data_IF_614363472520
#
_entry.id   IF_614363472520
#
_cell.length_a   1.000
_cell.length_b   1.000
_cell.length_c   1.000
_cell.angle_alpha   90.00
_cell.angle_beta   90.00
_cell.angle_gamma   90.00
#
_symmetry.space_group_name_H-M   'P 1'
#
loop_
_entity.id
_entity.type
_entity.pdbx_description
1 polymer ?
#
# COMPACT_ATOMS: atom_id res chain seq x y z
N UNK A 1 -36.85 5.39 -1.16
CA UNK A 1 -37.10 4.94 -2.40
C UNK A 1 -35.94 5.99 -3.50
N UNK A 2 -35.31 5.77 -4.17
CA UNK A 2 -34.70 6.82 -5.49
C UNK A 2 -36.28 6.93 -6.57
N UNK A 3 -36.06 8.62 -6.53
CA UNK A 3 -37.31 9.01 -7.41
C UNK A 3 -36.95 8.52 -8.83
N UNK A 4 -38.05 8.58 -9.69
CA UNK A 4 -37.86 7.53 -11.04
C UNK A 4 -37.32 8.68 -11.71
N UNK A 5 -37.48 9.86 -11.70
CA UNK A 5 -36.42 10.98 -12.56
C UNK A 5 -34.67 10.55 -12.53
N UNK A 6 -34.32 9.97 -11.02
CA UNK A 6 -33.05 10.46 -10.73
C UNK A 6 -32.31 9.37 -11.24
N UNK A 7 -33.31 8.04 -11.36
CA UNK A 7 -32.82 6.84 -11.39
C UNK A 7 -32.50 6.78 -13.49
N UNK A 8 -33.53 7.78 -13.68
CA UNK A 8 -33.27 8.12 -15.52
C UNK A 8 -32.28 8.78 -15.90
N UNK A 9 -31.81 9.82 -14.67
CA UNK A 9 -30.81 10.85 -14.84
C UNK A 9 -29.44 10.00 -15.06
N UNK A 10 -29.19 9.24 -13.83
CA UNK A 10 -28.09 8.01 -13.73
C UNK A 10 -27.75 6.96 -14.33
N UNK A 11 -28.96 6.73 -15.46
CA UNK A 11 -28.63 5.67 -16.42
C UNK A 11 -28.73 6.34 -17.52
N UNK A 12 -28.83 8.03 -18.12
CA UNK A 12 -28.58 8.41 -18.93
C UNK A 12 -26.94 9.07 -19.15
N UNK A 13 -26.68 9.41 -17.73
CA UNK A 13 -25.06 9.61 -17.56
C UNK A 13 -24.13 8.79 -17.57
N UNK A 14 -24.22 7.61 -16.94
CA UNK A 14 -23.69 6.31 -16.88
C UNK A 14 -23.74 5.65 -18.52
N UNK A 15 -24.31 5.81 -19.20
CA UNK A 15 -24.58 5.55 -21.01
C UNK A 15 -23.57 6.53 -21.31
N UNK A 16 -23.66 8.17 -21.22
CA UNK A 16 -23.20 8.47 -21.87
C UNK A 16 -21.48 8.79 -21.57
N UNK A 17 -21.61 8.43 -20.50
CA UNK A 17 -19.87 8.11 -19.66
C UNK A 17 -19.03 7.09 -20.20
N UNK A 18 -19.61 5.89 -20.57
CA UNK A 18 -19.58 4.01 -21.27
C UNK A 18 -19.31 5.21 -22.65
N UNK A 19 -19.74 5.40 -23.51
CA UNK A 19 -19.73 5.62 -24.74
C UNK A 19 -18.72 6.81 -24.74
N UNK A 20 -18.54 7.46 -24.25
CA UNK A 20 -17.29 8.43 -24.17
C UNK A 20 -16.02 7.09 -23.68
N UNK A 21 -15.92 6.55 -22.55
CA UNK A 21 -14.95 5.52 -22.85
C UNK A 21 -14.60 4.81 -23.55
N UNK A 22 -15.36 4.04 -24.45
CA UNK A 22 -15.27 3.62 -25.31
C UNK A 22 -14.45 4.30 -26.69
N UNK A 23 -15.25 5.58 -26.91
CA UNK A 23 -15.02 6.07 -28.31
C UNK A 23 -13.39 6.66 -28.15
N UNK A 24 -12.60 6.98 -26.61
CA UNK A 24 -11.86 7.60 -26.29
C UNK A 24 -10.63 6.43 -26.29
N UNK A 25 -11.06 4.70 -26.27
CA UNK A 25 -10.28 4.03 -26.34
C UNK A 25 -10.27 3.17 -27.71
N UNK A 26 -11.11 3.87 -28.62
CA UNK A 26 -11.15 3.81 -29.83
C UNK A 26 -10.31 4.74 -30.49
N UNK A 27 -10.00 6.17 -30.61
CA UNK A 27 -9.22 7.17 -31.22
C UNK A 27 -7.67 6.76 -30.36
N UNK A 28 -7.45 6.31 -29.13
CA UNK A 28 -6.29 5.94 -28.69
C UNK A 28 -5.55 4.96 -29.29
N UNK A 29 -6.23 4.06 -30.05
CA UNK A 29 -6.21 3.07 -30.99
C UNK A 29 -5.57 2.87 -32.12
N UNK A 30 -6.59 4.28 -32.98
CA UNK A 30 -6.49 4.73 -34.11
C UNK A 30 -5.30 5.70 -34.75
N UNK A 31 -4.83 6.99 -33.32
CA UNK A 31 -4.45 7.70 -33.73
C UNK A 31 -2.94 7.89 -32.62
N UNK A 32 -1.84 7.25 -32.97
CA UNK A 32 -0.57 7.27 -32.22
C UNK A 32 0.22 8.39 -31.68
N UNK A 33 -0.01 9.63 -32.11
CA UNK A 33 0.24 10.78 -31.95
C UNK A 33 -0.48 11.22 -30.88
N UNK A 34 -1.45 11.01 -30.63
CA UNK A 34 -2.63 11.41 -29.58
C UNK A 34 -2.35 11.40 -28.42
N UNK A 35 -1.59 9.70 -28.08
CA UNK A 35 -1.50 9.30 -26.96
C UNK A 35 -0.24 9.90 -25.88
N UNK A 36 -0.42 11.03 -25.59
CA UNK A 36 0.54 11.82 -25.03
C UNK A 36 -0.79 12.17 -24.19
N UNK A 37 -1.38 13.03 -24.87
CA UNK A 37 -2.78 13.57 -24.46
C UNK A 37 -3.69 12.84 -23.91
N UNK A 38 -3.95 12.11 -24.52
CA UNK A 38 -5.36 11.08 -24.20
C UNK A 38 -4.61 10.00 -23.13
N UNK A 39 -2.93 10.03 -22.65
CA UNK A 39 -2.56 9.15 -21.65
C UNK A 39 -2.74 10.52 -20.31
N UNK A 40 -3.00 11.43 -20.24
CA UNK A 40 -3.03 12.94 -19.53
C UNK A 40 -4.49 12.15 -19.09
N UNK A 41 -5.14 12.72 -19.70
CA UNK A 41 -6.90 12.27 -19.83
C UNK A 41 -7.24 11.38 -18.94
N UNK A 42 -6.62 10.16 -19.16
CA UNK A 42 -6.68 8.66 -18.83
C UNK A 42 -6.46 8.94 -17.10
N UNK A 43 -5.04 9.21 -17.10
CA UNK A 43 -4.37 9.55 -15.67
C UNK A 43 -5.84 10.28 -15.08
N UNK A 44 -5.85 11.34 -15.32
CA UNK A 44 -6.60 12.14 -14.44
C UNK A 44 -8.23 11.44 -14.52
N UNK A 45 -8.87 10.87 -15.77
CA UNK A 45 -10.07 10.35 -14.78
C UNK A 45 -10.10 8.83 -13.79
N UNK A 46 -8.35 8.02 -13.57
CA UNK A 46 -8.15 7.16 -13.22
C UNK A 46 -7.99 7.56 -11.90
N UNK A 47 -7.16 8.46 -11.90
CA UNK A 47 -7.01 9.33 -10.49
C UNK A 47 -8.40 9.91 -9.45
N UNK A 48 -9.29 10.19 -10.55
CA UNK A 48 -10.71 10.65 -9.71
C UNK A 48 -11.75 9.56 -9.43
N UNK A 49 -11.54 8.68 -10.40
CA UNK A 49 -12.36 7.77 -10.15
C UNK A 49 -11.79 6.41 -9.12
N UNK A 50 -10.42 6.07 -9.40
CA UNK A 50 -10.05 5.39 -8.05
C UNK A 50 -10.52 6.30 -6.41
N UNK A 51 -9.93 7.20 -6.25
CA UNK A 51 -9.86 8.13 -5.63
C UNK A 51 -11.59 8.62 -4.97
N UNK A 52 -12.10 8.20 -5.79
CA UNK A 52 -13.85 8.50 -5.49
C UNK A 52 -14.58 7.12 -5.04
N UNK A 53 -13.82 6.24 -5.76
CA UNK A 53 -14.36 4.67 -5.70
C UNK A 53 -13.72 3.76 -4.42
N UNK A 54 -12.41 4.41 -3.75
CA UNK A 54 -11.36 3.43 -2.48
C UNK A 54 -12.01 3.29 -1.74
N UNK A 55 -12.61 4.44 -1.12
CA UNK A 55 -13.51 4.03 0.59
C UNK A 55 -15.01 3.64 0.11
N UNK A 56 -15.56 2.98 -0.86
CA UNK A 56 -16.40 2.09 -1.50
C UNK A 56 -16.69 1.01 -1.27
N UNK A 57 -17.29 0.46 -0.12
CA UNK A 57 -17.26 -0.87 0.77
C UNK A 57 -18.31 -1.91 0.31
N UNK A 58 -18.30 -2.98 -0.11
CA UNK A 58 -19.09 -3.95 -0.46
C UNK A 58 -20.01 -4.17 1.23
N UNK A 59 -21.21 -3.78 1.15
CA UNK A 59 -21.58 -3.87 2.80
C UNK A 59 -21.60 -5.22 3.08
N UNK A 60 -21.57 -6.05 2.27
CA UNK A 60 -21.61 -7.56 2.71
C UNK A 60 -20.24 -8.52 3.58
N UNK A 61 -19.13 -7.23 4.22
CA UNK A 61 -18.29 -7.85 4.55
C UNK A 61 -17.36 -7.07 6.02
N UNK A 62 -18.13 -6.33 6.45
CA UNK A 62 -18.07 -5.99 7.33
C UNK A 62 -17.48 -6.49 8.50
N UNK A 63 -17.61 -7.62 8.79
CA UNK A 63 -17.58 -8.32 10.13
C UNK A 63 -16.59 -9.49 9.86
N UNK A 64 -15.39 -9.41 8.28
CA UNK A 64 -14.22 -9.81 8.35
C UNK A 64 -13.06 -9.52 8.79
N UNK A 65 -13.63 -7.92 8.93
CA UNK A 65 -12.55 -7.00 9.16
C UNK A 65 -11.63 -7.13 10.77
N UNK A 66 -10.40 -7.44 10.97
CA UNK A 66 -10.09 -7.07 11.95
C UNK A 66 -8.63 -5.89 12.38
N UNK A 67 -8.87 -5.26 13.37
CA UNK A 67 -8.52 -4.07 14.20
C UNK A 67 -6.80 -4.51 14.84
N UNK A 68 -6.21 -4.50 13.51
CA UNK A 68 -5.09 -4.65 14.09
C UNK A 68 -4.31 -3.82 15.31
N UNK A 69 -4.61 -3.04 15.12
CA UNK A 69 -4.51 -2.28 16.84
C UNK A 69 -4.68 -2.59 17.73
N UNK A 70 -5.98 -3.37 18.10
CA UNK A 70 -6.48 -3.85 19.04
C UNK A 70 -5.52 -5.05 19.13
N UNK A 71 -5.21 -5.98 18.38
CA UNK A 71 -4.64 -7.36 18.18
C UNK A 71 -3.21 -6.97 18.34
N UNK A 72 -2.46 -6.28 17.92
CA UNK A 72 -0.96 -5.84 18.02
C UNK A 72 -0.48 -5.17 19.38
N UNK A 73 -1.46 -4.75 20.68
CA UNK A 73 -1.06 -4.32 21.54
C UNK A 73 -0.30 -5.44 22.39
N UNK A 74 -0.70 -6.73 22.41
CA UNK A 74 0.37 -7.64 22.47
C UNK A 74 1.46 -8.31 21.91
N UNK A 75 1.87 -7.78 20.61
CA UNK A 75 3.21 -8.02 19.75
C UNK A 75 4.01 -6.89 19.92
N UNK A 76 5.61 -7.41 19.83
CA UNK A 76 6.37 -6.07 19.88
C UNK A 76 6.68 -5.79 18.15
N UNK A 77 6.44 -4.97 17.51
CA UNK A 77 6.86 -4.45 16.52
C UNK A 77 7.99 -3.59 16.37
N UNK A 78 9.20 -3.71 16.03
CA UNK A 78 10.36 -3.29 15.64
C UNK A 78 10.36 -2.24 14.46
N UNK A 79 11.08 -1.17 14.83
CA UNK A 79 11.29 -0.67 13.19
C UNK A 79 11.92 -1.45 11.82
N UNK A 80 10.85 -1.08 10.89
CA UNK A 80 11.19 -1.53 9.38
C UNK A 80 10.31 -2.83 9.66
N UNK A 81 9.91 -3.00 10.36
CA UNK A 81 8.58 -4.60 10.27
C UNK A 81 8.04 -4.13 9.18
N UNK A 82 7.63 -5.06 8.06
CA UNK A 82 6.71 -4.33 6.97
C UNK A 82 5.68 -5.25 7.25
N UNK A 83 4.56 -4.30 7.18
CA UNK A 83 3.22 -5.12 6.95
C UNK A 83 2.62 -5.13 5.61
N UNK A 84 1.95 -6.35 5.71
CA UNK A 84 0.83 -6.12 4.22
C UNK A 84 -1.09 -6.22 4.88
N UNK A 85 -0.99 -6.06 4.08
CA UNK A 85 -2.98 -5.67 4.17
C UNK A 85 -4.04 -6.07 2.90
N UNK A 86 -4.68 -7.03 3.63
CA UNK A 86 -5.53 -7.37 2.41
C UNK A 86 -6.78 -7.12 2.97
N UNK A 87 -7.62 -6.32 1.51
CA UNK A 87 -8.81 -5.80 1.40
C UNK A 87 -9.28 -5.97 0.11
N UNK A 88 -10.13 -6.78 -0.09
CA UNK A 88 -10.88 -7.55 -0.92
C UNK A 88 -12.22 -6.67 -1.36
N UNK A 89 -12.61 -6.20 0.25
CA UNK A 89 -14.51 -5.75 0.20
C UNK A 89 -14.41 -4.16 -0.22
N UNK A 90 -13.23 -3.65 -0.81
CA UNK A 90 -13.06 -2.35 -1.35
C UNK A 90 -12.77 -2.16 -2.62
N UNK A 91 -13.57 -1.09 -3.46
CA UNK A 91 -13.54 -1.58 -4.51
C UNK A 91 -12.34 -0.33 -5.38
N UNK A 92 -12.16 0.21 -4.63
CA UNK A 92 -10.15 0.38 -4.70
C UNK A 92 -9.60 -0.39 -4.77
N UNK A 93 -9.58 -1.32 -4.05
CA UNK A 93 -8.51 -2.71 -4.05
C UNK A 93 -8.89 -4.06 -5.45
N UNK A 94 -9.92 -3.22 -6.07
CA UNK A 94 -10.38 -4.38 -7.45
C UNK A 94 -9.23 -3.48 -7.88
N UNK A 95 -8.68 -2.97 -8.46
CA UNK A 95 -7.40 -2.11 -9.16
C UNK A 95 -6.37 -2.93 -9.01
N UNK A 96 -6.24 -3.40 -7.82
CA UNK A 96 -4.66 -4.51 -7.44
C UNK A 96 -4.79 -5.70 -7.82
N UNK A 97 -3.89 -6.83 -8.18
CA UNK A 97 -3.97 -8.08 -8.50
C UNK A 97 -4.02 -8.38 -6.99
N UNK A 98 -3.97 -9.88 -7.11
CA UNK A 98 -3.78 -10.31 -5.88
C UNK A 98 -4.33 -10.10 -4.81
N UNK A 99 -4.04 -11.12 -3.84
CA UNK A 99 -4.62 -11.41 -1.97
C UNK A 99 -4.30 -9.72 -1.59
N UNK A 100 -2.70 -9.82 -1.50
CA UNK A 100 -1.99 -8.64 -0.94
C UNK A 100 -2.32 -7.12 -1.55
N UNK A 101 -2.95 -5.98 -1.06
CA UNK A 101 -3.64 -4.88 -1.69
C UNK A 101 -2.90 -3.72 -1.06
N UNK A 102 -1.93 -3.56 -0.38
CA UNK A 102 -1.41 -2.81 0.40
C UNK A 102 0.04 -3.24 1.45
N UNK A 103 1.16 -2.13 1.01
CA UNK A 103 2.02 -2.45 2.27
C UNK A 103 2.65 -1.02 2.88
N UNK A 104 2.75 -1.70 4.32
CA UNK A 104 2.98 -0.67 5.12
C UNK A 104 4.39 -0.64 5.92
N UNK A 105 5.55 -0.10 6.64
CA UNK A 105 6.52 0.28 7.21
C UNK A 105 6.29 0.58 8.85
N UNK A 106 6.47 0.13 9.30
CA UNK A 106 6.06 0.42 10.97
C UNK A 106 7.50 1.19 11.31
N UNK A 107 7.52 2.24 11.91
CA UNK A 107 8.67 3.02 12.51
C UNK A 107 9.06 3.37 13.82
N UNK A 108 8.13 2.56 14.43
CA UNK A 108 8.63 3.25 15.84
C UNK A 108 7.79 4.66 16.65
N UNK A 109 8.05 4.90 17.85
CA UNK A 109 7.91 6.32 18.05
C UNK A 109 8.43 7.26 17.85
N UNK A 110 8.48 8.19 17.67
CA UNK A 110 9.28 9.58 17.77
C UNK A 110 10.61 9.58 18.18
N UNK A 111 10.20 9.40 19.69
CA UNK A 111 11.01 9.35 20.82
C UNK A 111 12.09 8.10 20.70
N UNK A 112 11.61 6.80 20.04
CA UNK A 112 12.53 5.98 19.62
C UNK A 112 13.26 5.98 18.04
N UNK A 113 12.37 7.08 16.98
CA UNK A 113 13.74 7.07 16.15
C UNK A 113 14.76 8.58 16.38
N UNK A 114 14.08 9.28 17.39
CA UNK A 114 15.13 10.31 17.91
C UNK A 114 16.39 9.18 18.55
N UNK A 115 16.24 8.57 19.09
CA UNK A 115 17.72 7.57 19.50
C UNK A 115 18.12 7.53 18.38
N UNK A 116 17.49 6.61 17.61
CA UNK A 116 18.42 5.96 16.44
C UNK A 116 19.21 7.11 15.56
N UNK A 117 18.06 7.61 14.85
CA UNK A 117 18.55 8.93 14.15
C UNK A 117 19.35 10.48 14.55
N UNK A 118 19.09 10.60 15.66
CA UNK A 118 19.36 11.50 15.80
C UNK A 118 18.74 12.81 15.72
N UNK A 119 19.16 14.43 16.66
CA UNK A 119 18.31 15.15 16.52
C UNK A 119 18.15 15.78 14.90
N UNK A 120 19.43 15.94 14.34
CA UNK A 120 20.02 16.29 13.13
C UNK A 120 19.10 15.69 12.44
N UNK A 121 18.72 14.66 12.36
CA UNK A 121 18.31 14.05 11.19
C UNK A 121 17.27 14.17 10.19
N UNK A 122 17.39 14.46 9.09
CA UNK A 122 16.26 15.57 8.49
C UNK A 122 15.16 14.49 8.08
N UNK A 123 15.11 12.98 8.24
CA UNK A 123 13.84 12.60 8.62
C UNK A 123 13.25 12.58 9.53
N UNK A 124 13.99 12.70 10.86
CA UNK A 124 13.68 12.92 12.21
C UNK A 124 12.90 14.17 12.16
N UNK A 125 13.50 15.61 11.59
CA UNK A 125 12.84 16.74 11.70
C UNK A 125 11.71 17.07 11.21
N UNK A 126 11.85 16.39 10.05
CA UNK A 126 10.07 15.98 8.80
C UNK A 126 8.92 15.61 9.82
N UNK A 127 9.40 14.38 10.80
CA UNK A 127 8.57 14.14 11.82
C UNK A 127 8.22 14.89 12.96
N UNK A 128 9.25 15.72 13.71
CA UNK A 128 8.97 17.00 14.42
C UNK A 128 7.79 17.73 13.71
N UNK A 129 7.90 18.22 12.72
CA UNK A 129 6.87 18.82 12.19
C UNK A 129 5.36 18.38 12.19
N UNK A 130 5.43 17.29 12.36
CA UNK A 130 3.95 16.59 12.10
C UNK A 130 3.55 17.11 13.76
N UNK A 131 3.95 17.10 14.74
CA UNK A 131 3.40 17.36 16.18
C UNK A 131 2.84 16.04 16.38
N UNK A 132 3.16 15.14 16.61
CA UNK A 132 2.70 14.12 17.08
C UNK A 132 3.79 13.71 18.31
N UNK A 133 2.15 13.16 19.33
CA UNK A 133 2.99 12.40 20.84
C UNK A 133 4.46 12.15 20.75
N UNK A 134 5.38 12.17 21.72
CA UNK A 134 6.68 11.19 21.25
C UNK A 134 6.81 9.63 21.93
N UNK A 135 5.73 9.61 22.21
CA UNK A 135 5.13 7.85 22.74
C UNK A 135 3.91 7.22 21.15
N UNK A 136 3.67 8.21 20.44
CA UNK A 136 2.76 7.56 19.26
C UNK A 136 3.53 6.77 18.38
N UNK A 137 3.08 5.38 18.43
CA UNK A 137 3.74 4.54 16.99
C UNK A 137 3.13 5.33 15.77
N UNK A 138 4.26 5.21 14.64
CA UNK A 138 4.21 5.87 13.56
C UNK A 138 5.16 4.28 12.46
N UNK A 139 3.89 4.97 11.45
CA UNK A 139 3.72 4.42 10.26
C UNK A 139 4.04 5.15 8.89
N UNK A 140 4.72 4.56 8.12
CA UNK A 140 5.10 5.31 6.88
C UNK A 140 4.57 4.39 5.53
N UNK A 141 3.45 5.13 4.71
CA UNK A 141 2.88 4.55 3.51
C UNK A 141 3.12 4.76 2.27
N UNK A 142 2.22 4.82 1.02
CA UNK A 142 1.94 5.16 0.22
C UNK A 142 0.59 4.95 -0.09
N UNK A 143 -0.65 6.27 0.34
CA UNK A 143 -1.67 6.01 -0.48
C UNK A 143 -2.25 6.58 -1.48
N UNK A 144 -3.62 6.74 -1.67
CA UNK A 144 -4.11 7.60 -2.85
C UNK A 144 -3.61 9.58 -2.45
N UNK A 145 -3.30 9.57 -1.21
CA UNK A 145 -3.00 10.88 -0.42
C UNK A 145 -1.56 11.08 -0.50
N UNK A 146 -1.04 10.22 -1.52
CA UNK A 146 0.56 10.22 -1.39
C UNK A 146 1.46 9.33 -0.14
N UNK A 147 2.57 9.86 -0.08
CA UNK A 147 3.51 9.28 0.87
C UNK A 147 3.51 9.81 2.10
N UNK A 148 2.92 9.69 3.31
CA UNK A 148 2.65 9.64 4.31
C UNK A 148 3.11 9.10 5.76
N UNK A 149 2.84 9.85 6.82
CA UNK A 149 3.76 9.45 8.45
C UNK A 149 2.52 9.76 9.37
N UNK A 150 1.72 8.58 10.01
CA UNK A 150 0.65 9.07 10.52
C UNK A 150 0.59 8.30 11.61
N UNK A 151 -0.25 8.26 12.86
CA UNK A 151 -0.48 6.86 13.69
C UNK A 151 -0.44 5.89 13.59
N UNK A 152 -0.01 4.72 13.88
CA UNK A 152 -0.53 3.39 14.03
C UNK A 152 -1.81 2.94 14.18
N UNK A 153 -2.44 3.87 15.28
CA UNK A 153 -3.84 3.61 15.57
C UNK A 153 -4.61 4.19 14.17
N UNK A 154 -4.52 4.67 13.60
CA UNK A 154 -5.49 5.58 12.37
C UNK A 154 -5.36 4.71 11.13
N UNK A 155 -4.78 3.38 11.51
CA UNK A 155 -4.49 2.50 10.42
C UNK A 155 -6.08 1.76 10.59
N UNK A 156 -6.94 1.70 9.18
CA UNK A 156 -7.98 1.14 9.73
C UNK A 156 -7.74 -0.49 9.42
N UNK A 157 -9.23 -1.09 9.93
CA UNK A 157 -9.26 -2.26 10.23
C UNK A 157 -9.35 -2.81 8.46
N UNK A 158 -9.23 -4.33 8.49
CA UNK A 158 -8.95 -5.06 7.01
C UNK A 158 -9.32 -6.29 7.16
N UNK A 159 -9.34 -7.21 6.06
CA UNK A 159 -9.45 -8.28 6.54
C UNK A 159 -8.40 -9.46 6.77
N UNK A 160 -7.55 -9.01 6.20
CA UNK A 160 -6.42 -9.91 6.99
C UNK A 160 -4.88 -8.90 6.55
N UNK A 161 -4.09 -9.15 7.84
CA UNK A 161 -2.46 -8.67 8.17
C UNK A 161 -1.51 -9.49 8.02
N UNK A 162 -0.13 -9.38 6.83
CA UNK A 162 0.56 -9.79 7.68
C UNK A 162 1.70 -9.13 8.16
N UNK A 163 3.12 -9.96 8.78
CA UNK A 163 3.70 -8.59 9.26
C UNK A 163 5.18 -9.60 9.44
N UNK A 164 6.28 -8.93 8.33
CA UNK A 164 7.54 -9.55 8.63
C UNK A 164 9.26 -8.68 8.96
N UNK A 165 9.86 -9.44 9.62
CA UNK A 165 10.99 -8.81 9.82
C UNK A 165 12.15 -8.70 8.65
N UNK A 166 12.75 -8.23 8.31
CA UNK A 166 13.88 -7.95 7.99
C UNK A 166 15.38 -8.10 8.85
N UNK A 167 16.43 -8.95 8.84
CA UNK A 167 17.48 -8.78 9.65
C UNK A 167 18.36 -7.62 9.14
N UNK A 168 18.30 -5.96 9.98
CA UNK A 168 19.23 -4.75 9.70
C UNK A 168 20.56 -4.62 10.91
N UNK A 169 21.15 -4.44 10.08
CA UNK A 169 22.64 -3.93 11.29
C UNK A 169 21.79 -2.41 11.44
N UNK A 170 22.02 -1.93 12.83
CA UNK A 170 21.49 -0.46 13.24
C UNK A 170 22.05 0.49 12.13
N UNK A 171 23.01 0.25 11.30
CA UNK A 171 24.22 1.61 9.84
C UNK A 171 22.48 0.74 9.31
N UNK A 172 22.22 -0.20 8.87
CA UNK A 172 21.58 -0.10 7.60
C UNK A 172 20.15 0.25 7.73
N UNK A 173 19.66 -0.08 8.59
CA UNK A 173 18.02 0.44 9.42
C UNK A 173 18.14 1.76 9.35
N UNK A 174 19.00 3.04 9.96
CA UNK A 174 19.04 3.84 9.91
C UNK A 174 19.38 4.83 8.70
N UNK A 175 19.91 3.94 7.89
CA UNK A 175 20.62 4.73 6.19
C UNK A 175 18.91 4.02 5.67
N UNK A 176 18.39 3.01 5.79
CA UNK A 176 16.96 3.10 5.11
C UNK A 176 15.77 3.89 5.41
N UNK A 177 15.78 4.54 7.01
CA UNK A 177 15.10 5.04 7.53
C UNK A 177 15.30 7.04 7.01
N UNK A 178 16.18 6.64 6.70
CA UNK A 178 17.21 8.27 6.10
C UNK A 178 16.84 8.61 4.64
N UNK A 179 16.56 7.46 4.44
CA UNK A 179 16.57 7.47 2.43
C UNK A 179 14.95 7.51 2.08
N UNK A 180 13.98 7.13 2.99
CA UNK A 180 12.59 7.26 3.13
C UNK A 180 12.06 9.18 3.45
N UNK A 181 13.09 9.73 4.37
CA UNK A 181 12.84 11.12 3.79
C UNK A 181 12.50 11.64 2.34
N UNK A 182 13.55 11.05 1.09
CA UNK A 182 13.38 11.25 0.04
C UNK A 182 11.86 11.23 -0.68
N UNK A 183 11.58 10.27 -0.21
CA UNK A 183 9.94 10.02 -0.63
C UNK A 183 9.04 10.39 -0.12
N UNK A 184 8.86 11.16 0.96
CA UNK A 184 7.65 11.84 1.72
C UNK A 184 7.34 12.59 1.04
N UNK A 185 6.24 12.71 1.05
CA UNK A 185 5.27 13.83 0.33
C UNK A 185 5.21 13.51 -1.04
N UNK A 186 5.75 12.93 -1.71
CA UNK A 186 5.60 12.69 -2.95
C UNK A 186 4.07 11.94 -3.17
N UNK A 187 3.85 12.35 -4.83
CA UNK A 187 2.19 11.71 -4.82
C UNK A 187 1.72 10.49 -5.12
N UNK A 188 0.60 10.05 -4.88
CA UNK A 188 0.61 8.46 -5.42
C UNK A 188 0.48 8.61 -7.02
N UNK A 189 1.35 6.91 -7.58
CA UNK A 189 1.61 6.76 -8.40
C UNK A 189 0.63 5.80 -9.11
N UNK A 190 -0.44 6.95 -10.02
CA UNK A 190 -2.02 5.94 -10.23
C UNK A 190 -1.23 5.52 -12.05
N UNK A 191 -0.19 5.45 -12.44
CA UNK A 191 0.04 4.89 -13.76
C UNK A 191 0.95 3.92 -13.24
N UNK A 192 1.40 3.74 -12.40
CA UNK A 192 2.51 2.34 -11.85
C UNK A 192 3.76 2.68 -12.68
N UNK A 193 4.16 3.82 -12.98
CA UNK A 193 5.34 3.90 -13.64
C UNK A 193 6.87 3.54 -12.63
N UNK A 194 6.90 2.80 -12.64
CA UNK A 194 8.81 2.59 -11.86
C UNK A 194 9.78 3.07 -12.87
N UNK A 195 9.79 4.00 -13.64
CA UNK A 195 10.77 4.47 -14.30
C UNK A 195 10.16 6.06 -13.74
N UNK A 196 9.56 6.96 -13.31
CA UNK A 196 9.21 7.84 -12.78
C UNK A 196 8.81 7.96 -11.36
N UNK A 197 10.13 8.70 -10.50
CA UNK A 197 10.59 8.79 -9.51
C UNK A 197 9.61 10.07 -8.69
N UNK A 198 8.95 11.04 -9.70
CA UNK A 198 8.02 12.11 -9.29
C UNK A 198 7.06 11.59 -8.22
N UNK A 199 6.52 10.65 -8.57
CA UNK A 199 5.48 9.76 -8.27
C UNK A 199 5.68 8.30 -7.24
N UNK A 200 4.93 7.97 -6.20
CA UNK A 200 5.60 6.81 -5.82
C UNK A 200 4.20 5.92 -5.20
N UNK A 201 3.94 4.79 -5.73
CA UNK A 201 2.69 3.73 -5.09
C UNK A 201 3.63 2.62 -3.95
N UNK A 202 2.42 2.38 -3.15
CA UNK A 202 2.85 1.56 -1.61
C UNK A 202 3.78 0.10 -1.47
N UNK A 203 4.00 0.06 -3.08
CA UNK A 203 4.96 -1.28 -3.14
C UNK A 203 6.77 -0.78 -3.37
N UNK A 204 6.30 0.14 -4.40
CA UNK A 204 7.41 1.09 -4.57
C UNK A 204 8.34 1.69 -3.83
N UNK A 205 7.49 2.06 -2.73
CA UNK A 205 8.60 2.93 -1.55
C UNK A 205 9.20 1.80 -1.02
N UNK A 206 9.07 0.91 -0.55
CA UNK A 206 9.66 -0.44 -0.27
C UNK A 206 10.70 -1.35 -1.05
N UNK A 207 10.56 -1.23 -2.70
CA UNK A 207 11.15 -1.60 -3.42
C UNK A 207 13.04 -1.44 -3.41
N UNK A 208 13.57 0.01 -3.42
CA UNK A 208 14.88 -0.45 -3.17
C UNK A 208 14.93 -1.23 -1.42
N UNK A 209 14.59 -0.89 -0.93
CA UNK A 209 15.06 -1.24 0.38
C UNK A 209 14.99 -3.25 0.35
N UNK A 210 14.55 -3.77 -0.83
CA UNK A 210 14.49 -4.83 -0.97
C UNK A 210 15.36 -5.31 -2.40
N UNK A 211 16.09 -4.94 -3.24
CA UNK A 211 16.91 -4.80 -3.67
C UNK A 211 18.54 -4.78 -2.73
N UNK A 212 18.45 -3.78 -2.06
CA UNK A 212 19.53 -3.43 -0.77
C UNK A 212 19.95 -4.96 -0.11
N UNK A 213 18.88 -5.59 -0.38
CA UNK A 213 18.95 -6.42 0.85
C UNK A 213 19.18 -7.82 -0.28
N UNK A 214 19.10 -7.84 -1.43
CA UNK A 214 19.43 -9.23 -2.68
C UNK A 214 17.84 -9.86 -2.58
N UNK A 215 16.99 -9.21 -2.36
CA UNK A 215 15.69 -9.32 -2.61
C UNK A 215 15.20 -9.16 -4.06
N UNK A 216 14.53 -10.06 -5.04
CA UNK A 216 14.03 -9.87 -6.12
C UNK A 216 13.15 -9.77 -6.38
N UNK A 217 11.90 -9.08 -5.83
CA UNK A 217 10.72 -9.14 -6.15
C UNK A 217 10.22 -9.18 -7.83
N UNK A 218 9.76 -10.28 -8.49
CA UNK A 218 9.27 -10.60 -9.50
C UNK A 218 8.60 -9.33 -10.17
N UNK A 219 8.48 -8.82 -11.46
CA UNK A 219 7.78 -7.53 -11.98
C UNK A 219 6.61 -8.60 -12.46
N UNK A 220 5.55 -7.75 -12.66
CA UNK A 220 4.28 -8.80 -13.08
C UNK A 220 3.70 -7.34 -14.20
N UNK A 221 3.20 -8.17 -14.99
CA UNK A 221 2.24 -7.54 -16.07
C UNK A 221 0.72 -7.02 -15.21
N UNK A 222 0.54 -5.96 -14.84
CA UNK A 222 -0.63 -5.15 -14.33
C UNK A 222 -1.13 -3.83 -15.13
N UNK A 223 -2.54 -4.10 -14.76
CA UNK A 223 -2.92 -3.16 -15.93
C UNK A 223 -2.57 -2.85 -17.72
N UNK A 224 -1.48 -2.16 -17.76
CA UNK A 224 -1.16 -1.87 -19.00
C UNK A 224 0.60 -1.33 -18.84
N UNK A 225 1.30 -1.84 -17.66
CA UNK A 225 2.40 -1.83 -17.07
C UNK A 225 2.94 -2.62 -16.08
N UNK A 226 4.68 -2.70 -16.65
CA UNK A 226 5.06 -3.84 -15.79
C UNK A 226 5.25 -3.16 -13.97
N UNK A 227 4.76 -3.98 -13.12
CA UNK A 227 4.23 -3.35 -11.84
C UNK A 227 5.35 -4.39 -10.52
N UNK A 228 5.18 -3.87 -9.51
CA UNK A 228 5.77 -4.80 -8.29
C UNK A 228 4.42 -4.51 -7.59
N UNK A 229 3.93 -6.10 -7.33
CA UNK A 229 2.66 -5.76 -6.34
C UNK A 229 3.40 -6.29 -5.51
N UNK A 230 1.95 -6.12 -4.25
CA UNK A 230 2.65 -6.64 -2.79
C UNK A 230 2.47 -8.50 -2.45
N UNK A 231 1.69 -8.86 -3.55
CA UNK A 231 1.95 -10.32 -3.91
C UNK A 231 4.08 -10.83 -4.34
N UNK A 232 4.37 -10.31 -4.90
CA UNK A 232 5.41 -10.11 -5.61
C UNK A 232 6.53 -9.65 -4.32
N UNK A 233 6.14 -8.96 -3.62
CA UNK A 233 6.75 -8.35 -2.78
C UNK A 233 6.81 -9.33 -1.39
N UNK A 234 6.24 -9.92 -1.23
CA UNK A 234 6.06 -10.90 -0.10
C UNK A 234 6.60 -12.42 -0.44
N UNK A 235 6.13 -12.73 -2.27
CA UNK A 235 6.43 -14.07 -2.35
C UNK A 235 8.38 -13.89 -2.04
N UNK A 236 8.83 -12.78 -2.78
CA UNK A 236 10.25 -12.82 -2.49
C UNK A 236 10.57 -12.78 -1.20
N UNK A 237 9.46 -12.64 0.08
CA UNK A 237 10.40 -12.79 1.38
C UNK A 237 9.83 -14.01 2.11
N UNK A 238 9.36 -14.77 1.07
CA UNK A 238 9.14 -16.15 1.72
C UNK A 238 9.97 -17.31 0.78
N UNK A 239 11.01 -16.70 -0.29
CA UNK A 239 11.52 -17.55 -1.04
C UNK A 239 12.25 -18.60 0.01
N UNK A 240 12.19 -19.74 -0.63
CA UNK A 240 12.69 -20.81 0.80
C UNK A 240 14.78 -20.73 0.18
N UNK A 241 14.73 -20.02 -0.66
CA UNK A 241 16.44 -20.17 -0.84
C UNK A 241 16.87 -18.91 -0.36
N UNK A 242 16.33 -18.08 0.79
CA UNK A 242 16.86 -17.04 1.67
C UNK A 242 17.11 -18.18 2.76
N UNK A 243 18.45 -17.18 3.53
CA UNK A 243 19.53 -17.47 4.51
C UNK A 243 18.40 -17.39 5.70
N UNK A 244 18.02 -18.51 6.50
CA UNK A 244 16.59 -18.10 7.64
C UNK A 244 16.92 -17.07 8.55
N UNK A 245 18.16 -16.61 8.35
CA UNK A 245 18.14 -15.44 9.39
C UNK A 245 17.57 -13.96 8.72
N UNK A 246 17.32 -13.89 7.38
CA UNK A 246 17.47 -12.72 6.90
C UNK A 246 15.85 -12.18 6.92
N UNK A 247 15.19 -12.92 7.02
CA UNK A 247 13.68 -12.91 6.78
C UNK A 247 12.86 -13.33 8.28
N UNK A 248 12.48 -12.65 8.72
CA UNK A 248 12.25 -13.37 10.04
C UNK A 248 10.12 -13.37 9.73
N UNK A 249 9.21 -14.04 9.86
CA UNK A 249 7.83 -13.90 9.65
C UNK A 249 7.22 -13.77 11.08
N UNK A 250 7.10 -12.70 11.17
CA UNK A 250 5.92 -12.40 12.88
C UNK A 250 5.21 -12.81 13.17
N UNK A 251 3.88 -12.53 11.76
CA UNK A 251 2.57 -12.83 12.40
C UNK A 251 1.70 -12.93 10.68
N UNK A 252 0.57 -13.87 11.03
CA UNK A 252 -0.53 -13.49 10.16
C UNK A 252 -1.81 -13.34 11.27
N UNK A 253 -2.74 -12.54 10.81
CA UNK A 253 -4.02 -12.44 11.57
C UNK A 253 -5.03 -11.86 10.26
N UNK A 254 -6.21 -12.17 10.69
CA UNK A 254 -7.42 -12.28 9.36
C UNK A 254 -8.56 -12.77 10.65
N UNK A 255 -9.79 -12.19 10.28
CA UNK A 255 -10.94 -11.99 10.82
C UNK A 255 -11.61 -13.91 10.27
N UNK A 256 -11.93 -14.10 10.84
CA UNK A 256 -13.20 -15.39 10.88
C UNK A 256 -14.50 -15.22 11.88
N UNK A 257 -15.55 -15.26 10.97
CA UNK A 257 -16.84 -14.68 11.77
C UNK A 257 -16.73 -13.57 12.89
N UNK A 258 -15.74 -12.43 12.59
CA UNK A 258 -15.71 -11.46 13.63
C UNK A 258 -14.58 -11.53 14.70
N UNK A 259 -14.35 -12.94 14.29
CA UNK A 259 -12.68 -13.47 15.74
C UNK A 259 -11.23 -12.80 14.98
N UNK A 260 -10.70 -12.64 15.52
CA UNK A 260 -9.26 -12.87 14.79
C UNK A 260 -8.56 -14.00 15.04
N UNK A 261 -7.76 -14.47 14.02
CA UNK A 261 -7.18 -15.87 14.10
C UNK A 261 -5.88 -16.05 13.52
N UNK A 262 -4.99 -16.68 13.89
CA UNK A 262 -3.93 -16.65 13.81
C UNK A 262 -3.19 -17.50 12.76
N UNK A 263 -2.30 -17.53 11.55
CA UNK A 263 -1.95 -18.60 11.29
C UNK A 263 0.11 -18.27 11.10
N UNK A 264 0.01 -19.74 11.03
CA UNK A 264 1.50 -19.83 11.54
C UNK A 264 1.84 -19.72 9.83
N UNK A 265 3.71 -19.49 9.45
CA UNK A 265 4.43 -19.33 8.20
C UNK A 265 3.83 -20.22 7.20
N UNK A 266 3.61 -21.84 7.73
CA UNK A 266 3.66 -22.99 6.73
C UNK A 266 2.35 -22.63 6.10
N UNK A 267 0.69 -22.17 7.17
CA UNK A 267 -0.30 -22.03 6.84
C UNK A 267 -0.01 -20.88 5.75
N UNK A 268 0.56 -19.97 5.99
CA UNK A 268 0.36 -18.56 5.00
C UNK A 268 0.71 -19.06 3.46
N UNK A 269 1.83 -19.94 3.50
CA UNK A 269 2.26 -20.38 2.20
C UNK A 269 1.15 -21.52 1.34
N UNK A 270 -0.17 -21.87 2.13
CA UNK A 270 -1.25 -22.33 1.66
C UNK A 270 -2.13 -21.86 1.29
N UNK A 271 -1.87 -20.53 1.55
CA UNK A 271 -3.10 -19.42 0.69
C UNK A 271 -2.72 -18.48 -0.24
N UNK A 272 -1.52 -18.25 -0.36
CA UNK A 272 -0.64 -17.47 -1.66
C UNK A 272 -0.86 -18.34 -2.97
#
# INVERSE_FOLDING_TARGET
>A
MMPLLLKKILRTWSLALLIAIIFFLFMSALFPRTRPLLDGVRLYFQKHIITAVADIRYRYQVWREVDITKVLSSRRLSPWDILFTSEESSLGSAFIEGKWKHMLLYLWTSRQLKLLLGKDSPFFQKIQSLNFSEKTPLIIESTFDGVQIHPFSDLKPREAFSAFRLELSKAKLRQGIESLSLSLWKSYDFDFNLEDKSQIYCSELLYPVFLERGLSPKTEEGMWRTVISPDAMLASLLDVHLPKRMVHFLFYVASEDGKPYFMNKEQLFLIL
#
